data_IF_853414335371
#
_entry.id   IF_853414335371
#
_cell.length_a   1.000
_cell.length_b   1.000
_cell.length_c   1.000
_cell.angle_alpha   90.00
_cell.angle_beta   90.00
_cell.angle_gamma   90.00
#
_symmetry.space_group_name_H-M   'P 1'
#
loop_
_entity.id
_entity.type
_entity.pdbx_description
1 polymer ?
#
# COMPACT_ATOMS: atom_id res chain seq x y z
N UNK A 1 64.96 42.77 -63.99
CA UNK A 1 64.49 42.95 -64.87
C UNK A 1 63.79 44.05 -64.38
N UNK A 2 63.38 45.25 -64.50
CA UNK A 2 62.43 46.13 -64.44
C UNK A 2 61.64 46.37 -65.48
N UNK A 3 60.04 46.48 -65.34
CA UNK A 3 59.40 47.02 -66.64
C UNK A 3 58.40 47.65 -65.61
N UNK A 4 58.68 49.06 -65.56
CA UNK A 4 57.49 49.99 -64.99
C UNK A 4 56.73 50.20 -66.20
N UNK A 5 55.46 50.29 -65.94
CA UNK A 5 53.93 50.94 -66.24
C UNK A 5 53.39 51.87 -65.49
N UNK A 6 53.39 53.51 -66.47
CA UNK A 6 52.66 54.04 -66.15
C UNK A 6 51.13 54.39 -66.17
N UNK A 7 51.02 55.10 -64.69
CA UNK A 7 49.56 55.36 -64.28
C UNK A 7 48.82 56.53 -65.15
N UNK A 8 47.65 56.47 -65.73
CA UNK A 8 47.11 57.72 -66.38
C UNK A 8 45.57 58.13 -65.46
N UNK A 9 46.23 58.82 -64.71
CA UNK A 9 44.44 59.83 -64.22
C UNK A 9 44.07 59.84 -65.08
N UNK A 10 42.44 59.40 -64.37
CA UNK A 10 41.48 59.64 -65.02
C UNK A 10 41.20 60.65 -64.28
N UNK A 11 40.21 61.60 -64.52
CA UNK A 11 39.45 62.96 -64.00
C UNK A 11 38.03 62.65 -63.90
N UNK A 12 37.75 62.47 -62.26
CA UNK A 12 36.43 61.71 -62.26
C UNK A 12 35.60 63.28 -61.95
N UNK A 13 34.11 62.92 -63.14
CA UNK A 13 33.51 63.58 -63.11
C UNK A 13 32.28 63.58 -61.42
N UNK A 14 32.03 64.98 -61.11
CA UNK A 14 31.30 65.21 -60.05
C UNK A 14 30.36 64.32 -60.08
N UNK A 15 30.16 63.26 -59.34
CA UNK A 15 28.77 62.23 -59.18
C UNK A 15 27.93 63.45 -58.50
N UNK A 16 26.94 63.58 -58.68
CA UNK A 16 25.30 64.02 -58.41
C UNK A 16 25.08 63.12 -57.19
N UNK A 17 25.17 63.86 -55.90
CA UNK A 17 24.35 62.65 -54.76
C UNK A 17 22.85 62.77 -55.05
N UNK A 18 22.24 62.24 -55.19
CA UNK A 18 20.64 62.05 -55.47
C UNK A 18 20.39 62.31 -53.87
N UNK A 19 19.44 63.10 -53.98
CA UNK A 19 19.17 63.81 -52.61
C UNK A 19 17.91 62.71 -51.36
N UNK A 20 18.40 62.58 -50.87
CA UNK A 20 18.17 61.38 -49.68
C UNK A 20 16.25 62.14 -49.07
N UNK A 21 15.38 61.59 -49.89
CA UNK A 21 14.14 61.78 -49.33
C UNK A 21 13.87 60.98 -48.19
N UNK A 22 13.28 61.77 -47.23
CA UNK A 22 12.93 60.95 -46.13
C UNK A 22 12.44 59.79 -46.22
N UNK A 23 13.71 59.25 -45.27
CA UNK A 23 13.49 57.44 -45.31
C UNK A 23 12.34 57.37 -44.55
N UNK A 24 10.56 56.93 -44.90
CA UNK A 24 9.65 56.33 -44.29
C UNK A 24 10.13 55.22 -43.44
N UNK A 25 10.98 55.34 -42.60
CA UNK A 25 10.58 54.03 -41.56
C UNK A 25 9.54 53.28 -41.25
N UNK A 26 9.15 52.01 -41.37
CA UNK A 26 8.59 51.77 -41.55
C UNK A 26 8.70 51.00 -40.18
N UNK A 27 8.16 51.72 -39.19
CA UNK A 27 8.63 50.76 -38.09
C UNK A 27 7.37 49.48 -38.03
N UNK A 28 8.32 48.63 -37.99
CA UNK A 28 7.23 47.64 -38.03
C UNK A 28 7.07 47.19 -36.75
N UNK A 29 5.59 47.79 -36.39
CA UNK A 29 4.77 47.23 -35.24
C UNK A 29 4.64 45.90 -35.14
N UNK A 30 6.15 45.28 -34.27
CA UNK A 30 5.84 43.82 -33.61
C UNK A 30 4.69 43.67 -32.92
N UNK A 31 3.78 43.23 -33.64
CA UNK A 31 2.54 42.58 -32.96
C UNK A 31 3.05 42.02 -31.79
N UNK A 32 2.46 42.48 -30.26
CA UNK A 32 2.87 41.77 -29.07
C UNK A 32 2.20 40.28 -29.43
N UNK A 33 3.34 39.46 -28.83
CA UNK A 33 3.69 38.22 -28.52
C UNK A 33 2.37 37.31 -28.51
N UNK A 34 1.63 37.79 -27.85
CA UNK A 34 0.07 37.29 -27.45
C UNK A 34 -1.14 37.08 -28.48
N UNK A 35 -0.31 38.09 -29.67
CA UNK A 35 -1.37 38.09 -30.78
C UNK A 35 -0.99 37.78 -32.14
N UNK A 36 0.32 37.20 -31.70
CA UNK A 36 1.24 36.26 -32.94
C UNK A 36 -0.33 34.83 -33.30
N UNK A 37 -0.27 34.42 -34.48
CA UNK A 37 -1.06 33.23 -34.88
C UNK A 37 -0.58 31.89 -34.30
N UNK A 38 0.69 32.41 -33.62
CA UNK A 38 1.47 30.66 -33.21
C UNK A 38 0.81 30.53 -31.63
N UNK A 39 -0.02 31.85 -30.99
CA UNK A 39 0.35 32.01 -29.57
C UNK A 39 -1.24 31.11 -29.22
N UNK A 40 -2.50 31.24 -30.02
CA UNK A 40 -3.53 30.27 -29.68
C UNK A 40 -3.53 28.85 -30.08
N UNK A 41 -2.15 28.55 -30.92
CA UNK A 41 -1.99 27.09 -31.24
C UNK A 41 -1.28 26.60 -30.00
N UNK A 42 -0.06 27.60 -29.72
CA UNK A 42 0.48 26.82 -28.24
C UNK A 42 -0.67 26.39 -26.88
N UNK A 43 -1.45 27.33 -26.86
CA UNK A 43 -1.87 27.25 -26.02
C UNK A 43 -3.22 26.45 -25.95
N UNK A 44 -3.57 25.41 -27.29
CA UNK A 44 -4.36 24.30 -27.23
C UNK A 44 -3.37 23.38 -27.41
N UNK A 45 -2.32 23.08 -27.48
CA UNK A 45 -1.51 21.62 -27.54
C UNK A 45 -1.37 21.96 -25.98
N UNK A 46 -0.93 23.00 -25.45
CA UNK A 46 -0.71 22.96 -23.65
C UNK A 46 -2.42 22.27 -23.19
N UNK A 47 -3.51 22.90 -23.75
CA UNK A 47 -4.31 22.30 -22.86
C UNK A 47 -4.75 20.83 -23.23
N UNK A 48 -4.51 20.40 -24.38
CA UNK A 48 -4.83 19.27 -25.17
C UNK A 48 -3.52 18.11 -24.55
N UNK A 49 -2.70 18.85 -23.96
CA UNK A 49 -1.80 18.03 -23.16
C UNK A 49 -1.80 17.69 -21.75
N UNK A 50 -2.23 19.01 -21.31
CA UNK A 50 -3.10 19.00 -19.84
C UNK A 50 -4.44 17.99 -19.78
N UNK A 51 -5.23 18.23 -20.51
CA UNK A 51 -6.44 16.90 -20.64
C UNK A 51 -5.94 15.75 -20.57
N UNK A 52 -4.72 15.51 -21.61
CA UNK A 52 -4.72 13.61 -21.71
C UNK A 52 -3.70 13.54 -19.95
N UNK A 53 -2.48 14.38 -19.99
CA UNK A 53 -2.21 14.01 -18.76
C UNK A 53 -3.12 13.43 -17.50
N UNK A 54 -4.17 14.82 -17.17
CA UNK A 54 -5.33 14.51 -15.79
C UNK A 54 -6.25 13.10 -16.37
N UNK A 55 -6.24 12.93 -17.28
CA UNK A 55 -7.30 11.43 -18.16
C UNK A 55 -6.44 10.48 -17.61
N UNK A 56 -4.77 10.19 -17.67
CA UNK A 56 -3.84 9.42 -17.91
C UNK A 56 -3.98 9.10 -16.06
N UNK A 57 -3.94 10.18 -15.68
CA UNK A 57 -3.42 10.21 -13.59
C UNK A 57 -4.67 9.53 -13.04
N UNK A 58 -6.57 9.60 -14.04
CA UNK A 58 -7.36 9.45 -13.28
C UNK A 58 -7.54 7.88 -13.55
N UNK A 59 -6.89 7.61 -15.25
CA UNK A 59 -7.00 5.86 -15.15
C UNK A 59 -5.78 5.25 -14.23
N UNK A 60 -4.95 6.00 -14.02
CA UNK A 60 -3.89 5.31 -13.32
C UNK A 60 -4.40 5.01 -12.14
N UNK A 61 -4.75 5.94 -11.18
CA UNK A 61 -5.45 6.04 -9.85
C UNK A 61 -6.86 5.10 -9.80
N UNK A 62 -7.83 5.02 -10.67
CA UNK A 62 -8.85 3.59 -11.16
C UNK A 62 -8.20 2.34 -10.97
N UNK A 63 -7.13 2.03 -11.59
CA UNK A 63 -6.32 0.85 -11.65
C UNK A 63 -5.38 0.70 -9.96
N UNK A 64 -4.89 1.43 -9.48
CA UNK A 64 -4.06 1.57 -8.25
C UNK A 64 -5.34 1.11 -7.04
N UNK A 65 -6.70 1.92 -7.04
CA UNK A 65 -7.90 1.46 -6.01
C UNK A 65 -7.96 -0.10 -6.63
N UNK A 66 -8.14 -0.40 -7.58
CA UNK A 66 -8.67 -2.15 -8.36
C UNK A 66 -7.54 -2.72 -7.50
N UNK A 67 -6.40 -2.61 -7.60
CA UNK A 67 -4.96 -3.32 -6.71
C UNK A 67 -5.09 -3.40 -5.21
N UNK A 68 -5.15 -2.54 -4.71
CA UNK A 68 -5.86 -2.47 -3.01
C UNK A 68 -7.11 -3.40 -3.14
N UNK A 69 -8.33 -2.90 -3.49
CA UNK A 69 -9.09 -3.81 -3.78
C UNK A 69 -9.13 -5.86 -4.01
N UNK A 70 -8.39 -5.69 -4.82
CA UNK A 70 -8.06 -6.87 -4.96
C UNK A 70 -6.91 -7.28 -3.80
N UNK A 71 -6.26 -7.07 -3.54
CA UNK A 71 -4.73 -7.44 -2.45
C UNK A 71 -6.05 -7.58 -1.04
N UNK A 72 -6.89 -6.50 -0.82
CA UNK A 72 -7.35 -6.92 0.34
C UNK A 72 -8.67 -7.90 0.59
N UNK A 73 -8.98 -8.06 -0.88
CA UNK A 73 -9.74 -9.38 -0.81
C UNK A 73 -9.17 -10.88 -0.73
N UNK A 74 -7.80 -11.22 -1.20
CA UNK A 74 -6.95 -11.90 -1.43
C UNK A 74 -6.95 -11.63 0.29
N UNK A 75 -6.16 -10.82 0.87
CA UNK A 75 -5.36 -10.83 2.66
C UNK A 75 -7.34 -11.45 3.19
N UNK A 76 -8.10 -10.89 3.14
CA UNK A 76 -9.44 -11.29 3.81
C UNK A 76 -9.44 -12.94 3.87
N UNK A 77 -9.39 -13.83 2.28
CA UNK A 77 -9.37 -14.69 2.27
C UNK A 77 -8.88 -15.93 3.46
N UNK A 78 -7.73 -15.27 3.84
CA UNK A 78 -7.18 -15.68 4.85
C UNK A 78 -7.12 -15.34 6.21
N UNK A 79 -7.54 -14.27 6.63
CA UNK A 79 -7.52 -13.39 7.69
C UNK A 79 -8.79 -14.32 8.08
N UNK A 80 -9.99 -14.30 7.95
CA UNK A 80 -11.34 -14.96 8.01
C UNK A 80 -11.11 -16.39 9.11
N UNK A 81 -9.66 -16.83 8.29
CA UNK A 81 -9.52 -18.38 9.07
C UNK A 81 -8.95 -18.35 10.53
N UNK A 82 -8.17 -17.28 10.75
CA UNK A 82 -7.98 -16.76 11.77
C UNK A 82 -8.74 -17.50 13.15
N UNK A 83 -9.62 -16.51 13.45
CA UNK A 83 -10.68 -16.83 14.20
C UNK A 83 -11.00 -18.64 14.77
N UNK A 84 -10.98 -19.37 13.71
CA UNK A 84 -10.60 -20.70 14.08
C UNK A 84 -9.90 -21.34 15.02
N UNK A 85 -8.33 -20.49 14.42
CA UNK A 85 -7.57 -20.74 15.36
C UNK A 85 -7.23 -19.84 16.66
N UNK A 86 -7.51 -18.87 16.29
CA UNK A 86 -6.58 -17.99 17.82
C UNK A 86 -7.84 -17.89 18.35
N UNK A 87 -9.07 -17.72 18.25
CA UNK A 87 -10.12 -17.39 18.99
C UNK A 87 -10.61 -18.75 19.85
N UNK A 88 -12.19 -19.21 19.97
CA UNK A 88 -12.50 -19.61 20.68
C UNK A 88 -12.44 -21.32 20.00
N UNK A 89 -12.33 -21.19 18.71
CA UNK A 89 -13.20 -22.09 17.47
C UNK A 89 -13.96 -22.52 17.33
N UNK A 90 -13.83 -24.00 16.92
CA UNK A 90 -15.39 -25.11 17.41
C UNK A 90 -15.47 -26.14 18.10
N UNK A 91 -16.64 -26.38 18.76
CA UNK A 91 -16.76 -27.31 19.15
C UNK A 91 -15.81 -28.79 19.52
N UNK A 92 -15.34 -28.63 17.97
CA UNK A 92 -14.43 -30.01 17.06
C UNK A 92 -13.32 -29.71 17.22
N UNK A 93 -12.91 -28.55 16.92
CA UNK A 93 -11.52 -28.25 17.02
C UNK A 93 -11.24 -26.13 17.78
N UNK A 94 -11.07 -26.22 19.17
CA UNK A 94 -10.60 -25.19 20.19
C UNK A 94 -9.42 -24.40 19.62
N UNK A 95 -9.97 -23.20 19.69
CA UNK A 95 -8.64 -22.65 19.59
C UNK A 95 -7.89 -22.10 20.32
N UNK A 96 -7.20 -21.46 20.45
CA UNK A 96 -5.99 -20.66 21.95
C UNK A 96 -6.53 -20.12 23.06
N UNK A 97 -7.99 -20.36 23.00
CA UNK A 97 -8.40 -20.28 24.89
C UNK A 97 -8.47 -21.33 25.09
N UNK A 98 -8.77 -22.52 24.27
CA UNK A 98 -8.59 -23.77 24.94
C UNK A 98 -7.03 -24.07 25.53
N UNK A 99 -6.16 -23.71 25.67
CA UNK A 99 -4.96 -23.99 26.18
C UNK A 99 -5.16 -23.49 27.82
N UNK A 100 -5.85 -22.59 28.36
CA UNK A 100 -5.94 -22.17 29.42
C UNK A 100 -6.35 -23.26 30.22
N UNK A 101 -7.16 -23.99 29.53
CA UNK A 101 -8.20 -25.29 29.84
C UNK A 101 -6.55 -26.42 30.52
N UNK A 102 -5.33 -26.27 30.08
CA UNK A 102 -4.54 -27.24 30.56
C UNK A 102 -3.93 -26.33 32.19
N UNK A 103 -4.01 -25.24 32.74
CA UNK A 103 -4.04 -24.92 34.29
C UNK A 103 -4.94 -25.25 35.22
N UNK A 104 -6.28 -25.60 34.50
CA UNK A 104 -7.37 -25.88 35.29
C UNK A 104 -7.62 -27.41 35.50
N UNK A 105 -6.58 -28.19 34.42
CA UNK A 105 -6.79 -29.56 34.33
C UNK A 105 -8.12 -30.43 33.41
N UNK A 106 -8.80 -29.60 33.02
CA UNK A 106 -9.93 -29.28 31.78
C UNK A 106 -9.27 -30.20 30.86
N UNK A 107 -8.05 -30.05 30.32
CA UNK A 107 -7.50 -30.59 28.86
C UNK A 107 -6.56 -31.28 29.62
N UNK A 108 -5.89 -32.99 28.92
CA UNK A 108 -4.67 -33.18 28.98
C UNK A 108 -3.69 -33.04 28.49
N UNK A 109 -2.36 -32.95 28.55
CA UNK A 109 -1.14 -32.07 27.96
C UNK A 109 -0.81 -32.45 26.72
N UNK A 110 -1.08 -34.31 26.70
CA UNK A 110 -1.24 -34.15 25.45
C UNK A 110 -1.80 -34.20 24.27
N UNK A 111 -3.16 -33.85 24.71
CA UNK A 111 -4.19 -33.46 24.03
C UNK A 111 -3.83 -31.95 23.80
N UNK A 112 -3.66 -31.14 24.28
CA UNK A 112 -2.82 -29.50 24.19
C UNK A 112 -1.99 -29.63 23.25
N UNK A 113 -0.69 -30.13 23.17
CA UNK A 113 0.41 -30.62 22.02
C UNK A 113 -0.18 -30.95 21.17
N UNK A 114 -0.64 -31.96 20.42
CA UNK A 114 -1.79 -32.37 19.34
C UNK A 114 -2.35 -31.16 18.64
N UNK A 115 -3.30 -30.19 19.65
CA UNK A 115 -4.37 -29.36 18.61
C UNK A 115 -3.31 -28.14 18.34
N UNK A 116 -2.12 -28.27 19.51
CA UNK A 116 -1.21 -26.79 18.99
C UNK A 116 -0.43 -27.00 17.78
N UNK A 117 0.35 -28.04 17.74
CA UNK A 117 0.88 -28.55 16.73
C UNK A 117 -0.41 -28.24 15.32
N UNK A 118 -1.10 -29.09 15.28
CA UNK A 118 -2.22 -28.02 14.54
C UNK A 118 -2.33 -26.65 14.20
N UNK A 119 -2.38 -26.15 14.87
CA UNK A 119 -2.32 -24.69 15.04
C UNK A 119 -1.51 -24.26 14.04
N UNK A 120 -0.10 -24.50 14.98
CA UNK A 120 1.11 -24.21 13.98
C UNK A 120 1.14 -24.31 12.67
N UNK A 121 0.97 -25.56 11.98
CA UNK A 121 0.71 -25.81 10.72
C UNK A 121 -0.33 -25.45 9.86
N UNK A 122 -1.58 -25.41 10.75
CA UNK A 122 -2.63 -24.21 9.81
C UNK A 122 -2.00 -22.78 9.70
N UNK A 123 -1.39 -22.14 10.81
CA UNK A 123 -1.02 -20.74 11.12
C UNK A 123 0.25 -20.59 9.93
N UNK A 124 1.29 -21.20 9.89
CA UNK A 124 2.43 -21.67 9.03
C UNK A 124 1.98 -21.73 7.39
N UNK A 125 0.04 -22.31 7.24
CA UNK A 125 -0.13 -22.36 6.03
C UNK A 125 -0.61 -20.79 5.37
N UNK A 126 -1.63 -20.32 6.62
CA UNK A 126 -2.01 -19.33 6.16
C UNK A 126 -0.80 -18.21 5.93
N UNK A 127 0.42 -18.20 6.47
CA UNK A 127 1.27 -17.31 6.67
C UNK A 127 1.78 -17.77 5.05
N UNK A 128 1.73 -18.70 4.42
CA UNK A 128 2.89 -19.08 3.29
C UNK A 128 1.58 -18.57 2.27
N UNK A 129 0.24 -18.81 2.51
CA UNK A 129 -0.40 -18.44 1.74
C UNK A 129 -0.64 -16.56 1.27
N UNK A 130 -0.45 -15.92 2.65
CA UNK A 130 -0.26 -14.44 2.54
C UNK A 130 1.06 -14.20 1.54
N UNK A 131 2.23 -14.66 2.10
CA UNK A 131 3.10 -14.49 1.64
C UNK A 131 3.40 -15.16 -0.45
N UNK A 132 2.47 -15.69 -0.97
CA UNK A 132 2.28 -16.18 -1.95
C UNK A 132 1.33 -15.19 -2.77
N UNK A 133 0.92 -14.13 -2.24
CA UNK A 133 0.15 -12.88 -2.45
C UNK A 133 1.18 -12.30 -3.93
N UNK A 134 0.88 -12.23 -5.11
CA UNK A 134 2.33 -11.97 -5.71
C UNK A 134 1.30 -10.54 -6.15
N UNK A 135 2.55 -9.76 -5.83
CA UNK A 135 2.51 -8.14 -6.18
C UNK A 135 3.86 -7.48 -6.89
N UNK A 136 3.04 -6.70 -8.40
CA UNK A 136 3.79 -6.02 -9.36
C UNK A 136 3.60 -6.91 -10.67
N UNK A 137 2.75 -8.17 -10.69
CA UNK A 137 2.52 -8.77 -11.81
C UNK A 137 1.29 -7.90 -12.28
N UNK A 138 1.35 -7.49 -13.77
CA UNK A 138 -0.20 -6.96 -14.16
C UNK A 138 -1.05 -8.51 -14.82
N UNK A 139 -1.40 -9.15 -14.16
CA UNK A 139 -2.04 -10.10 -14.26
C UNK A 139 -2.96 -9.58 -16.02
N UNK A 140 -2.25 -10.42 -17.26
CA UNK A 140 -2.91 -10.14 -18.14
C UNK A 140 -4.50 -10.99 -18.45
N UNK A 141 -5.10 -11.73 -17.22
CA UNK A 141 -6.49 -12.04 -17.38
C UNK A 141 -6.78 -11.84 -15.86
N UNK A 142 -7.75 -11.58 -15.63
CA UNK A 142 -8.39 -11.26 -14.18
C UNK A 142 -8.92 -12.67 -13.52
N UNK A 143 -9.05 -13.70 -14.89
CA UNK A 143 -9.67 -14.86 -14.53
C UNK A 143 -8.67 -16.18 -15.60
N UNK A 144 -7.82 -16.86 -15.21
CA UNK A 144 -7.74 -18.16 -16.14
C UNK A 144 -8.24 -19.33 -15.33
N UNK A 145 -8.99 -19.90 -15.94
CA UNK A 145 -10.39 -21.02 -16.00
C UNK A 145 -10.97 -20.89 -14.89
N UNK A 146 -11.46 -19.62 -14.70
CA UNK A 146 -12.34 -19.62 -13.11
C UNK A 146 -11.75 -19.63 -12.13
N UNK A 147 -10.30 -19.72 -12.04
CA UNK A 147 -9.83 -19.40 -10.75
C UNK A 147 -9.48 -18.33 -10.68
N UNK A 148 -9.43 -17.32 -9.65
CA UNK A 148 -9.56 -15.89 -9.15
C UNK A 148 -7.57 -15.98 -9.90
N UNK A 149 -6.68 -15.39 -10.09
CA UNK A 149 -5.22 -14.98 -10.21
C UNK A 149 -5.14 -14.33 -9.07
N UNK A 150 -3.89 -14.70 -8.33
CA UNK A 150 -3.52 -14.09 -6.99
C UNK A 150 -2.68 -12.98 -7.48
N UNK A 151 -2.80 -11.95 -8.93
CA UNK A 151 -1.64 -11.31 -8.82
C UNK A 151 -2.66 -9.77 -8.63
N UNK A 152 -1.71 -8.98 -7.74
CA UNK A 152 -1.88 -7.90 -7.60
C UNK A 152 -1.04 -6.49 -8.29
N UNK A 153 -1.55 -6.15 -9.30
CA UNK A 153 -0.66 -4.73 -10.15
C UNK A 153 0.31 -4.15 -8.92
N UNK A 154 1.57 -3.80 -9.54
CA UNK A 154 2.77 -2.99 -9.01
C UNK A 154 2.47 -1.79 -8.53
N UNK A 155 1.28 -1.03 -9.15
CA UNK A 155 1.18 0.27 -9.08
C UNK A 155 0.89 1.58 -7.48
N UNK A 156 0.96 0.09 -6.30
CA UNK A 156 0.94 0.47 -5.20
C UNK A 156 1.95 -0.16 -4.35
N UNK A 157 3.76 0.31 -4.28
CA UNK A 157 4.46 -0.41 -3.70
C UNK A 157 4.45 -0.54 -2.07
N UNK A 158 3.77 -0.08 -1.75
CA UNK A 158 2.91 -0.53 0.14
C UNK A 158 2.67 -1.38 0.30
N UNK A 159 1.93 -2.03 -0.79
CA UNK A 159 1.07 -3.33 -0.71
C UNK A 159 2.50 -4.78 -0.59
N UNK A 160 3.48 -4.62 -1.06
CA UNK A 160 4.50 -5.57 -0.77
C UNK A 160 4.33 -5.64 0.93
N UNK A 161 5.05 -4.48 1.28
CA UNK A 161 5.28 -4.36 2.72
C UNK A 161 4.07 -4.65 4.00
N UNK A 162 2.92 -4.25 3.40
CA UNK A 162 1.74 -4.29 4.23
C UNK A 162 1.53 -5.91 4.00
N UNK A 163 1.97 -6.73 2.84
CA UNK A 163 1.88 -8.30 2.40
C UNK A 163 2.40 -9.19 3.86
N UNK A 164 3.99 -8.30 3.75
CA UNK A 164 4.61 -8.38 4.93
C UNK A 164 4.57 -8.21 6.40
N UNK A 165 4.17 -7.29 6.37
CA UNK A 165 3.76 -7.15 8.24
C UNK A 165 2.62 -8.40 8.52
N UNK A 166 1.71 -8.45 7.10
CA UNK A 166 0.86 -9.47 7.81
C UNK A 166 1.14 -11.28 8.07
N UNK A 167 2.20 -11.58 7.12
CA UNK A 167 2.93 -12.55 7.23
C UNK A 167 3.65 -12.45 8.50
N UNK A 168 4.25 -11.70 9.09
CA UNK A 168 5.08 -11.60 9.73
C UNK A 168 4.10 -11.67 11.35
N UNK A 169 2.79 -11.34 11.43
CA UNK A 169 1.86 -11.58 12.24
C UNK A 169 1.61 -12.81 12.34
N UNK A 170 0.96 -13.70 11.64
CA UNK A 170 1.00 -14.92 11.04
C UNK A 170 2.12 -16.09 12.20
N UNK A 171 3.33 -15.47 11.65
CA UNK A 171 4.64 -16.10 12.22
C UNK A 171 4.84 -16.09 13.47
N UNK A 172 4.40 -15.07 14.15
CA UNK A 172 4.25 -14.88 15.46
C UNK A 172 3.07 -15.28 16.25
N UNK A 173 2.11 -16.01 15.62
CA UNK A 173 0.64 -16.72 16.18
C UNK A 173 1.40 -18.23 16.26
N UNK A 174 1.84 -18.68 14.94
CA UNK A 174 2.35 -20.06 14.62
C UNK A 174 3.43 -19.75 15.82
N UNK A 175 4.76 -18.84 16.11
CA UNK A 175 5.15 -19.14 17.31
C UNK A 175 4.51 -19.25 18.65
N UNK A 176 3.30 -18.52 19.00
CA UNK A 176 2.59 -18.90 20.05
C UNK A 176 1.73 -19.95 20.37
N UNK A 177 1.54 -20.83 18.88
CA UNK A 177 0.82 -21.93 18.97
C UNK A 177 2.45 -23.03 19.14
N UNK A 178 3.97 -23.12 19.16
CA UNK A 178 4.51 -23.50 19.16
C UNK A 178 5.06 -24.18 20.58
N UNK A 179 4.71 -22.77 21.30
CA UNK A 179 4.98 -22.34 22.70
C UNK A 179 3.99 -23.24 23.58
N UNK A 180 2.71 -23.00 23.34
CA UNK A 180 1.31 -24.09 23.44
C UNK A 180 1.56 -25.62 23.56
N UNK A 181 2.40 -26.08 22.46
CA UNK A 181 3.01 -27.48 21.75
C UNK A 181 3.98 -27.88 23.49
N UNK A 182 4.88 -26.85 23.64
CA UNK A 182 5.86 -27.67 24.61
C UNK A 182 5.18 -27.49 25.93
N UNK A 183 4.52 -26.27 26.03
CA UNK A 183 3.49 -26.61 27.24
C UNK A 183 2.42 -27.58 27.62
N UNK A 184 2.09 -28.17 26.74
CA UNK A 184 1.40 -30.11 26.51
C UNK A 184 2.42 -30.53 26.38
N UNK A 185 3.98 -30.97 26.11
CA UNK A 185 4.59 -31.46 26.59
C UNK A 185 5.51 -31.93 27.88
N UNK A 186 5.51 -30.31 28.50
CA UNK A 186 5.56 -30.33 30.24
C UNK A 186 5.16 -31.04 30.87
N UNK A 187 5.90 -31.70 32.28
CA UNK A 187 4.91 -32.03 33.17
C UNK A 187 3.87 -31.88 33.35
N UNK A 188 2.90 -32.60 33.59
CA UNK A 188 1.34 -32.23 33.85
C UNK A 188 1.34 -31.36 35.40
N UNK A 189 0.65 -30.53 35.39
CA UNK A 189 0.33 -29.80 36.22
C UNK A 189 1.66 -28.82 37.25
N UNK A 190 2.84 -28.99 36.10
CA UNK A 190 3.63 -28.28 36.78
C UNK A 190 4.32 -26.38 36.49
N UNK A 191 4.68 -25.96 37.44
CA UNK A 191 4.53 -24.06 37.35
C UNK A 191 5.40 -24.08 35.89
N UNK A 192 6.33 -25.41 34.94
CA UNK A 192 7.01 -24.67 33.60
C UNK A 192 5.36 -24.82 32.63
N UNK A 193 4.21 -25.77 33.05
CA UNK A 193 3.61 -25.80 32.13
C UNK A 193 2.80 -24.42 31.90
N UNK A 194 2.62 -24.00 33.09
CA UNK A 194 1.37 -22.93 33.91
C UNK A 194 2.46 -21.45 32.50
N UNK A 195 3.82 -21.09 33.37
CA UNK A 195 4.34 -20.17 32.22
C UNK A 195 4.46 -20.18 31.00
N UNK A 196 4.64 -21.29 30.50
CA UNK A 196 4.60 -21.63 28.97
C UNK A 196 3.02 -21.29 28.83
N UNK A 197 2.04 -21.27 29.10
CA UNK A 197 0.40 -21.23 28.17
C UNK A 197 0.39 -19.88 29.02
N UNK A 198 0.94 -19.49 29.97
CA UNK A 198 1.05 -17.65 29.86
C UNK A 198 1.82 -16.90 28.84
N UNK A 199 3.00 -17.58 28.77
CA UNK A 199 4.12 -16.85 27.66
C UNK A 199 3.20 -17.16 26.12
N UNK A 200 2.73 -18.32 25.73
CA UNK A 200 2.27 -18.32 24.65
C UNK A 200 0.79 -17.04 24.28
N UNK A 201 0.19 -17.06 25.35
CA UNK A 201 -1.50 -16.29 25.37
C UNK A 201 -0.71 -14.73 25.01
N UNK A 202 0.34 -14.39 25.68
CA UNK A 202 1.64 -12.88 25.67
C UNK A 202 1.63 -12.72 24.50
N UNK A 203 2.43 -14.17 23.88
CA UNK A 203 3.03 -14.21 22.61
C UNK A 203 1.84 -13.58 21.22
N UNK A 204 0.43 -14.34 21.62
CA UNK A 204 -0.61 -14.29 20.72
C UNK A 204 -1.16 -12.91 20.64
N UNK A 205 -1.38 -12.41 22.13
CA UNK A 205 -1.61 -10.75 22.14
C UNK A 205 -0.59 -10.07 21.45
N UNK A 206 0.84 -10.20 21.04
CA UNK A 206 1.45 -9.41 20.63
C UNK A 206 1.02 -9.71 18.90
N UNK A 207 1.03 -10.85 18.74
CA UNK A 207 0.43 -11.16 16.82
C UNK A 207 -0.73 -10.56 17.44
N UNK A 208 -1.61 -10.30 17.89
CA UNK A 208 -3.06 -9.68 17.40
C UNK A 208 -3.04 -7.85 17.27
N UNK A 209 -1.59 -7.22 17.99
CA UNK A 209 -1.42 -6.16 17.61
C UNK A 209 -0.54 -5.75 16.90
N UNK A 210 0.25 -6.51 16.19
CA UNK A 210 1.09 -6.93 15.07
C UNK A 210 0.27 -6.73 13.66
N UNK A 211 -1.51 -7.64 13.81
CA UNK A 211 -2.01 -7.72 12.75
C UNK A 211 -2.73 -6.07 13.15
N UNK A 212 -3.72 -5.74 13.89
CA UNK A 212 -3.87 -4.16 14.07
C UNK A 212 -2.86 -3.01 13.47
N UNK A 213 -1.58 -3.11 14.08
CA UNK A 213 -0.56 -2.15 12.64
C UNK A 213 -0.80 -2.60 11.41
N UNK A 214 -0.54 -4.08 11.08
CA UNK A 214 -0.79 -4.36 9.62
C UNK A 214 -1.69 -3.45 9.15
N UNK A 215 -3.02 -4.02 9.42
CA UNK A 215 -4.61 -3.43 9.21
C UNK A 215 -4.73 -1.90 8.93
N UNK A 216 -3.88 -1.12 10.12
CA UNK A 216 -3.45 0.39 10.27
C UNK A 216 -3.23 0.96 8.70
N UNK A 217 -1.78 0.07 8.61
CA UNK A 217 -0.93 0.38 7.14
C UNK A 217 -1.71 0.54 6.11
N UNK A 218 -2.70 -0.37 5.98
CA UNK A 218 -4.17 -0.79 4.60
C UNK A 218 -4.90 0.17 5.09
N UNK A 219 -5.27 0.81 6.21
CA UNK A 219 -6.03 1.88 6.28
C UNK A 219 -5.21 3.23 5.95
N UNK A 220 -4.17 3.28 5.66
CA UNK A 220 -3.51 4.35 5.08
C UNK A 220 -3.63 4.34 3.61
N UNK A 221 -3.74 3.40 3.18
CA UNK A 221 -3.53 3.13 1.80
C UNK A 221 -5.12 3.32 1.40
N UNK A 222 -5.90 2.61 1.76
CA UNK A 222 -7.45 3.05 1.69
C UNK A 222 -7.86 4.27 1.31
N UNK A 223 -7.60 5.23 2.84
CA UNK A 223 -6.78 6.66 2.73
C UNK A 223 -6.79 7.73 1.59
N UNK A 224 -5.47 7.09 1.04
CA UNK A 224 -4.93 7.54 0.12
C UNK A 224 -6.03 7.71 -1.19
N UNK A 225 -5.91 6.14 -1.35
CA UNK A 225 -7.17 5.93 -2.61
C UNK A 225 -8.45 6.26 -2.76
N UNK A 226 -9.12 6.93 -1.39
CA UNK A 226 -9.86 7.55 -1.33
C UNK A 226 -11.00 6.45 -1.13
N UNK A 227 -11.03 5.11 -0.69
CA UNK A 227 -11.37 4.15 -0.45
C UNK A 227 -12.32 3.75 0.61
N UNK A 228 -13.41 2.96 0.43
CA UNK A 228 -14.34 3.05 1.89
C UNK A 228 -13.72 2.50 3.04
N UNK A 229 -13.41 2.62 4.39
CA UNK A 229 -12.88 2.68 5.43
C UNK A 229 -14.23 2.59 6.44
N UNK A 230 -15.40 2.14 5.89
CA UNK A 230 -16.85 2.22 7.03
C UNK A 230 -16.47 0.33 7.44
N UNK A 231 -15.92 -0.27 7.02
CA UNK A 231 -15.64 -1.75 7.12
C UNK A 231 -14.37 -1.98 7.67
N UNK A 232 -14.82 -3.11 8.94
CA UNK A 232 -13.69 -3.62 9.23
C UNK A 232 -12.39 -4.03 8.53
N UNK A 233 -11.11 -4.05 8.21
CA UNK A 233 -10.17 -4.55 7.51
C UNK A 233 -9.82 -6.20 7.83
N UNK A 234 -9.66 -6.52 6.79
CA UNK A 234 -9.00 -8.16 6.86
C UNK A 234 -8.17 -8.10 8.32
N UNK A 235 -8.39 -9.07 9.63
CA UNK A 235 -7.30 -9.13 10.82
C UNK A 235 -7.11 -8.02 11.80
N UNK A 236 -8.28 -7.02 11.51
CA UNK A 236 -8.43 -6.00 12.56
C UNK A 236 -9.33 -6.50 13.52
N UNK A 237 -8.87 -5.91 14.64
CA UNK A 237 -9.76 -6.55 15.92
C UNK A 237 -10.85 -5.27 16.06
N UNK A 238 -11.44 -5.69 16.40
CA UNK A 238 -12.80 -4.56 17.01
C UNK A 238 -12.52 -3.70 17.51
N UNK A 239 -11.63 -3.27 18.61
CA UNK A 239 -11.08 -2.27 19.31
C UNK A 239 -10.80 -1.45 18.40
N UNK A 240 -9.01 -2.51 17.69
CA UNK A 240 -9.08 -1.10 16.22
C UNK A 240 -9.76 -0.47 15.25
N UNK A 241 -11.20 -1.14 15.52
CA UNK A 241 -12.02 -0.70 14.38
C UNK A 241 -12.74 0.19 14.99
N UNK A 242 -13.04 0.34 16.34
CA UNK A 242 -13.62 0.92 17.16
C UNK A 242 -12.78 2.35 17.11
N UNK A 243 -11.47 2.48 17.24
CA UNK A 243 -10.74 3.57 17.71
C UNK A 243 -10.66 4.05 16.12
N UNK A 244 -10.34 3.32 15.07
CA UNK A 244 -10.43 4.06 14.16
C UNK A 244 -11.72 4.85 13.65
N UNK A 245 -12.81 4.81 13.69
CA UNK A 245 -13.69 4.83 13.22
C UNK A 245 -14.56 5.59 14.54
N UNK A 246 -13.81 6.16 15.50
CA UNK A 246 -14.53 6.91 16.36
C UNK A 246 -14.26 8.69 15.68
N UNK A 247 -15.14 9.48 15.85
CA UNK A 247 -14.88 10.88 15.09
C UNK A 247 -14.33 11.52 16.41
N UNK A 248 -13.52 12.04 16.34
CA UNK A 248 -12.70 12.95 16.98
C UNK A 248 -13.14 14.36 17.92
N UNK A 249 -14.55 14.12 18.10
CA UNK A 249 -14.95 14.63 19.06
C UNK A 249 -15.40 13.83 20.14
N UNK A 250 -15.41 12.47 20.55
CA UNK A 250 -15.85 11.93 21.25
C UNK A 250 -14.56 11.39 22.46
N UNK A 251 -13.29 11.88 21.96
CA UNK A 251 -12.23 11.39 23.25
C UNK A 251 -12.09 12.31 23.95
N UNK A 252 -12.81 13.55 24.30
CA UNK A 252 -12.52 14.65 25.34
C UNK A 252 -13.70 14.59 26.50
N UNK A 253 -14.74 13.64 26.08
CA UNK A 253 -16.17 13.38 27.58
C UNK A 253 -15.60 12.50 28.08
N UNK A 254 -14.51 11.90 28.59
CA UNK A 254 -13.65 10.86 29.47
C UNK A 254 -13.21 11.30 30.78
N UNK A 255 -12.95 12.44 30.43
CA UNK A 255 -12.51 12.65 32.40
C UNK A 255 -12.88 14.15 32.95
N UNK A 256 -14.30 13.72 33.75
CA UNK A 256 -13.95 14.93 34.78
C UNK A 256 -13.92 14.49 36.01
N UNK A 257 -12.78 15.03 36.91
CA UNK A 257 -12.12 14.52 37.94
C UNK A 257 -13.30 14.92 38.85
N UNK A 258 -14.25 13.87 39.72
CA UNK A 258 -15.22 14.22 40.55
C UNK A 258 -13.98 15.14 41.96
N UNK A 259 -14.97 16.14 41.76
CA UNK A 259 -14.41 17.08 43.34
C UNK A 259 -15.58 16.46 44.42
#
# INVERSE_FOLDING_TARGET
>A
MAIKGKTKRSQGRPVRRPATGPRIQTVERRLPWYRAPAFPATLAVIALLATLFAAYTRVQEGWARDDVRRFTAALRAQTDQLPAVVGPGTAKLPGFASAQELTTGKIKPKDLAVRASGWSAKLDQLRGDVEGITIGEVPAQTEFNGNPVNGVGGRVPMLASIRDQYAAAFGVYAEAANIFQRAGEAPAKSKLASDLVQEGAGTAARAGAAMDAAAGALARVYARYDLDLTRQLPGESSEAYGARYQPAGQQQQGVLPNQ
#
